data_IF_653227757091
#
_entry.id   IF_653227757091
#
_cell.length_a   1.000
_cell.length_b   1.000
_cell.length_c   1.000
_cell.angle_alpha   90.00
_cell.angle_beta   90.00
_cell.angle_gamma   90.00
#
_symmetry.space_group_name_H-M   'P 1'
#
loop_
_entity.id
_entity.type
_entity.pdbx_description
1 polymer ?
#
# COMPACT_ATOMS: atom_id res chain seq x y z
N UNK A 1 -10.85 -22.34 23.76
CA UNK A 1 -9.66 -21.71 23.67
C UNK A 1 -10.07 -20.78 22.61
N UNK A 2 -10.14 -19.00 23.20
CA UNK A 2 -10.18 -17.86 21.78
C UNK A 2 -9.00 -18.05 21.27
N UNK A 3 -8.99 -18.18 20.04
CA UNK A 3 -7.80 -17.50 19.52
C UNK A 3 -8.08 -16.28 19.02
N UNK A 4 -7.55 -15.25 19.36
CA UNK A 4 -7.69 -14.02 19.40
C UNK A 4 -6.31 -13.59 18.08
N UNK A 5 -7.51 -13.24 17.18
CA UNK A 5 -6.58 -13.29 15.56
C UNK A 5 -6.13 -11.17 15.64
N UNK A 6 -4.72 -11.18 16.55
CA UNK A 6 -4.73 -10.00 16.60
C UNK A 6 -3.60 -9.70 15.43
N UNK A 7 -4.05 -8.63 14.31
CA UNK A 7 -3.62 -8.38 13.28
C UNK A 7 -2.26 -7.21 13.53
N UNK A 8 -1.42 -7.43 13.42
CA UNK A 8 -0.16 -5.86 13.50
C UNK A 8 0.14 -5.43 12.41
N UNK A 9 0.29 -3.80 11.80
CA UNK A 9 1.09 -3.72 10.93
C UNK A 9 1.90 -2.55 11.60
N UNK A 10 3.17 -2.63 11.13
CA UNK A 10 4.59 -2.64 11.70
C UNK A 10 5.11 -1.81 10.26
N UNK A 11 5.40 -0.80 10.44
CA UNK A 11 6.79 -0.39 9.50
C UNK A 11 7.72 -0.36 10.38
N UNK A 12 8.95 -1.19 9.16
CA UNK A 12 10.15 -1.27 9.65
C UNK A 12 11.53 -0.95 8.61
N UNK A 13 12.34 0.26 8.98
CA UNK A 13 13.37 0.23 7.98
C UNK A 13 15.15 -1.00 8.20
N UNK A 14 14.67 -1.17 9.78
CA UNK A 14 15.75 -2.53 9.63
C UNK A 14 15.29 -4.50 10.28
N UNK A 15 16.43 -5.02 8.93
CA UNK A 15 15.98 -6.15 8.82
C UNK A 15 15.96 -6.98 10.30
N UNK A 16 16.98 -5.98 10.96
CA UNK A 16 17.49 -7.13 12.05
C UNK A 16 16.48 -6.90 13.53
N UNK A 17 16.16 -5.91 13.64
CA UNK A 17 14.96 -5.89 14.63
C UNK A 17 13.78 -6.98 14.25
N UNK A 18 13.83 -6.89 12.93
CA UNK A 18 12.50 -7.96 12.64
C UNK A 18 13.06 -9.56 12.50
N UNK A 19 14.02 -9.83 12.37
CA UNK A 19 14.88 -10.97 12.87
C UNK A 19 14.10 -11.50 14.61
N UNK A 20 14.94 -10.84 15.28
CA UNK A 20 14.77 -10.63 16.62
C UNK A 20 13.21 -10.89 17.05
N UNK A 21 12.08 -10.36 16.43
CA UNK A 21 10.77 -9.92 16.89
C UNK A 21 9.59 -11.06 15.76
N UNK A 22 10.60 -11.90 15.11
CA UNK A 22 9.83 -13.52 14.61
C UNK A 22 9.97 -14.40 15.46
N UNK A 23 11.49 -14.25 15.87
CA UNK A 23 11.71 -15.54 16.59
C UNK A 23 11.27 -15.25 18.12
N UNK A 24 10.41 -14.75 18.39
CA UNK A 24 9.70 -14.59 19.61
C UNK A 24 8.41 -15.72 20.02
N UNK A 25 8.35 -16.38 21.06
CA UNK A 25 7.61 -17.26 21.04
C UNK A 25 5.63 -17.08 20.79
N UNK A 26 6.00 -15.94 21.43
CA UNK A 26 4.34 -14.97 21.75
C UNK A 26 3.96 -14.14 20.00
N UNK A 27 4.77 -14.51 19.26
CA UNK A 27 4.88 -14.20 17.91
C UNK A 27 3.94 -15.06 16.84
N UNK A 28 4.15 -16.35 16.95
CA UNK A 28 3.47 -17.40 16.44
C UNK A 28 2.23 -17.54 16.33
N UNK A 29 1.95 -17.53 15.04
CA UNK A 29 0.45 -17.42 14.75
C UNK A 29 0.00 -15.85 14.52
N UNK A 30 0.54 -14.57 14.60
CA UNK A 30 -0.13 -13.19 14.06
C UNK A 30 -0.02 -13.36 12.88
N UNK A 31 -0.62 -12.33 12.40
CA UNK A 31 -0.79 -12.19 10.60
C UNK A 31 0.18 -10.44 10.72
N UNK A 32 0.81 -10.69 10.51
CA UNK A 32 1.88 -9.48 10.32
C UNK A 32 2.14 -8.73 8.81
N UNK A 33 1.78 -7.50 8.74
CA UNK A 33 1.65 -6.70 7.79
C UNK A 33 2.48 -5.61 7.56
N UNK A 34 3.36 -5.28 6.67
CA UNK A 34 4.42 -4.55 6.38
C UNK A 34 4.37 -3.42 5.31
N UNK A 35 4.68 -1.71 5.46
CA UNK A 35 4.53 -1.12 4.73
C UNK A 35 6.14 -0.99 4.52
N UNK A 36 6.64 -1.64 3.23
CA UNK A 36 7.69 -2.30 2.84
C UNK A 36 8.39 -0.69 2.43
N UNK A 37 8.68 0.02 2.76
CA UNK A 37 9.35 0.98 2.29
C UNK A 37 9.71 2.55 3.71
N UNK A 38 10.11 3.44 2.77
CA UNK A 38 10.96 4.98 4.13
C UNK A 38 10.99 6.03 3.59
N UNK A 39 10.99 7.05 4.17
CA UNK A 39 10.97 8.49 3.64
C UNK A 39 12.73 8.83 3.09
N UNK A 40 13.38 7.98 3.66
CA UNK A 40 14.84 7.60 2.91
C UNK A 40 14.94 7.23 1.67
N UNK A 41 13.44 7.19 0.84
CA UNK A 41 13.80 6.34 -0.34
C UNK A 41 13.91 4.80 -0.75
N UNK A 42 14.28 4.28 0.55
CA UNK A 42 14.19 2.96 0.47
C UNK A 42 12.61 2.37 -0.15
N UNK A 43 12.77 1.58 -0.68
CA UNK A 43 11.50 0.76 -1.55
C UNK A 43 11.65 -0.83 -1.79
N UNK A 44 11.07 -1.08 -0.80
CA UNK A 44 11.18 -3.03 -0.41
C UNK A 44 9.88 -3.73 -0.70
N UNK A 45 9.04 -3.24 -1.54
CA UNK A 45 7.71 -3.95 -2.15
C UNK A 45 8.14 -5.15 -2.86
N UNK A 46 7.72 -6.42 -2.66
CA UNK A 46 7.85 -7.79 -3.44
C UNK A 46 9.22 -8.40 -3.08
N UNK A 47 10.12 -7.74 -2.33
CA UNK A 47 11.26 -7.90 -1.92
C UNK A 47 11.96 -7.85 -0.51
N UNK A 48 10.88 -7.30 0.25
CA UNK A 48 10.85 -7.32 2.08
C UNK A 48 11.01 -8.46 2.11
N UNK A 49 11.72 -9.20 3.16
CA UNK A 49 12.16 -10.60 3.87
C UNK A 49 11.12 -10.91 5.06
N UNK A 50 10.39 -12.08 3.53
CA UNK A 50 8.66 -12.18 4.56
C UNK A 50 8.68 -13.19 5.27
N UNK A 51 9.77 -14.27 5.28
CA UNK A 51 9.58 -15.32 5.74
C UNK A 51 8.18 -16.74 5.89
N UNK A 52 7.83 -16.36 5.22
CA UNK A 52 6.50 -17.05 5.23
C UNK A 52 5.05 -16.50 5.60
N UNK A 53 5.54 -14.89 6.52
CA UNK A 53 3.96 -14.40 7.34
C UNK A 53 3.83 -13.42 6.97
N UNK A 54 5.21 -12.11 6.59
CA UNK A 54 4.50 -11.14 5.86
C UNK A 54 3.93 -10.98 5.07
N UNK A 55 2.71 -10.15 4.89
CA UNK A 55 2.30 -9.66 3.97
C UNK A 55 2.76 -8.18 3.55
N UNK A 56 2.41 -7.46 2.76
CA UNK A 56 2.47 -6.05 2.29
C UNK A 56 1.52 -5.04 1.85
N UNK A 57 1.93 -4.13 2.40
CA UNK A 57 0.74 -3.08 1.54
C UNK A 57 1.36 -2.94 -0.04
N UNK A 58 0.62 -3.22 -0.79
CA UNK A 58 0.62 -2.97 -2.25
C UNK A 58 0.78 -1.43 -2.94
N UNK A 59 1.55 -1.00 -2.34
CA UNK A 59 1.15 0.62 -3.34
C UNK A 59 1.35 0.60 -4.88
N UNK A 60 1.88 -0.72 -5.47
CA UNK A 60 2.00 -0.59 -7.14
C UNK A 60 0.40 -0.98 -7.40
N UNK A 61 -0.71 -1.90 -6.68
CA UNK A 61 -1.87 -1.86 -6.72
C UNK A 61 -2.34 -0.60 -6.86
N UNK A 62 -2.68 -0.17 -5.88
CA UNK A 62 -3.31 1.34 -5.87
C UNK A 62 -3.19 2.26 -6.70
N UNK A 63 -1.73 2.24 -7.36
CA UNK A 63 -1.45 3.19 -8.10
C UNK A 63 -1.77 2.82 -9.69
N UNK A 64 -1.87 1.70 -10.05
CA UNK A 64 -2.56 0.91 -11.35
C UNK A 64 -3.71 1.12 -11.64
N UNK A 65 -4.35 0.91 -10.15
CA UNK A 65 -5.89 0.24 -10.18
C UNK A 65 -7.15 2.35 -10.44
N UNK A 66 -5.83 3.19 -9.40
CA UNK A 66 -6.06 4.32 -9.65
C UNK A 66 -6.01 4.95 -11.47
N UNK A 67 -4.88 4.98 -11.38
CA UNK A 67 -4.57 5.26 -13.19
C UNK A 67 -5.08 4.48 -14.33
N UNK A 68 -5.61 3.02 -14.26
CA UNK A 68 -6.77 2.73 -14.97
C UNK A 68 -8.50 2.88 -14.55
N UNK A 69 -8.85 3.24 -13.88
CA UNK A 69 -10.12 3.89 -13.41
C UNK A 69 -10.29 5.26 -13.85
N UNK A 70 -9.10 6.32 -13.47
CA UNK A 70 -9.08 7.31 -14.08
C UNK A 70 -9.43 7.36 -16.13
N UNK A 71 -9.00 6.38 -16.42
CA UNK A 71 -9.12 6.33 -17.87
C UNK A 71 -7.63 6.65 -18.62
N UNK A 72 -6.15 6.48 -17.27
CA UNK A 72 -5.13 6.45 -18.08
C UNK A 72 -4.63 5.65 -19.16
N UNK A 73 -4.36 5.77 -20.49
CA UNK A 73 -3.85 4.57 -21.43
C UNK A 73 -2.93 3.84 -20.88
N UNK A 74 -2.40 2.39 -21.38
CA UNK A 74 -1.48 1.62 -21.21
C UNK A 74 -1.68 1.04 -19.90
N UNK A 75 -2.62 0.98 -19.21
CA UNK A 75 -2.89 0.54 -17.54
C UNK A 75 -2.94 -1.10 -17.86
N UNK A 76 -4.09 -1.28 -18.72
CA UNK A 76 -4.89 -2.43 -18.78
C UNK A 76 -4.20 -3.96 -18.55
N UNK A 77 -2.81 -4.07 -19.03
CA UNK A 77 -1.91 -5.06 -18.59
C UNK A 77 -1.85 -5.11 -17.10
N UNK A 78 -1.26 -4.36 -16.89
CA UNK A 78 -0.91 -4.03 -14.79
C UNK A 78 -2.09 -4.28 -14.42
N UNK A 79 -3.21 -3.59 -14.82
CA UNK A 79 -4.32 -3.85 -14.27
C UNK A 79 -4.85 -5.61 -14.42
N UNK A 80 -4.40 -6.39 -15.45
CA UNK A 80 -4.93 -7.59 -15.37
C UNK A 80 -4.27 -8.67 -14.02
N UNK A 81 -2.50 -8.08 -14.55
CA UNK A 81 -1.57 -8.61 -12.69
C UNK A 81 -2.26 -8.36 -11.50
N UNK A 82 -2.25 -6.67 -11.52
CA UNK A 82 -3.09 -6.32 -10.04
C UNK A 82 -4.46 -7.07 -9.33
N UNK A 83 -5.63 -7.66 -10.61
CA UNK A 83 -6.42 -8.40 -10.27
C UNK A 83 -6.15 -10.06 -10.19
N UNK A 84 -4.86 -10.50 -10.64
CA UNK A 84 -4.36 -12.20 -10.31
C UNK A 84 -3.82 -12.15 -8.97
N UNK A 85 -3.59 -11.02 -7.87
CA UNK A 85 -2.82 -11.00 -6.91
C UNK A 85 -1.58 -10.39 -7.19
N UNK A 86 -1.18 -10.23 -8.33
CA UNK A 86 0.68 -9.41 -8.65
C UNK A 86 1.76 -10.01 -8.48
N UNK A 87 1.18 -11.50 -9.58
CA UNK A 87 2.39 -12.36 -9.54
C UNK A 87 3.57 -11.82 -10.33
N UNK A 88 3.35 -10.71 -10.82
CA UNK A 88 4.59 -9.62 -11.23
C UNK A 88 5.57 -9.23 -10.40
N UNK A 89 5.48 -9.57 -8.70
CA UNK A 89 5.94 -8.66 -7.62
C UNK A 89 5.80 -9.98 -6.34
N UNK A 90 4.99 -11.19 -6.28
CA UNK A 90 5.19 -11.97 -5.49
C UNK A 90 5.36 -13.57 -5.75
N UNK A 91 5.00 -14.39 -7.47
CA UNK A 91 5.21 -15.58 -7.61
C UNK A 91 6.68 -15.91 -7.52
N UNK A 92 7.62 -14.78 -8.26
CA UNK A 92 8.90 -15.54 -8.49
C UNK A 92 9.72 -15.56 -6.95
N UNK A 93 9.34 -15.03 -5.83
CA UNK A 93 9.82 -15.16 -4.14
C UNK A 93 9.04 -16.56 -3.48
N UNK A 94 8.26 -17.43 -4.55
CA UNK A 94 7.24 -18.06 -3.97
C UNK A 94 6.47 -18.12 -3.08
N UNK A 95 6.12 -16.21 -2.99
CA UNK A 95 5.09 -16.27 -2.64
C UNK A 95 3.68 -16.03 -2.43
N UNK A 96 2.80 -16.30 -2.20
CA UNK A 96 1.39 -16.46 -2.73
C UNK A 96 0.15 -15.17 -2.46
N UNK A 97 -0.78 -14.99 -3.59
CA UNK A 97 -1.19 -13.77 -3.66
C UNK A 97 -2.03 -13.48 -2.57
N UNK A 98 -2.16 -14.09 -1.24
CA UNK A 98 -2.49 -13.26 0.33
C UNK A 98 -1.44 -12.40 0.50
N UNK A 99 -0.03 -12.19 0.28
CA UNK A 99 0.86 -11.63 0.69
C UNK A 99 0.73 -10.48 0.17
N UNK A 100 -0.16 -10.01 -1.00
CA UNK A 100 -0.69 -8.57 -1.32
C UNK A 100 -1.86 -8.03 -0.37
N UNK A 101 -1.51 -6.84 0.16
CA UNK A 101 -3.01 -6.20 0.91
C UNK A 101 -2.93 -5.17 -0.22
N UNK A 102 -4.10 -5.69 -0.72
CA UNK A 102 -4.97 -4.94 -1.65
C UNK A 102 -5.31 -3.33 -1.22
N UNK A 103 -5.25 -2.26 -1.61
CA UNK A 103 -5.86 -1.02 -0.92
C UNK A 103 -6.25 -0.33 -2.51
N UNK A 104 -7.13 0.69 -2.16
CA UNK A 104 -7.29 2.38 -3.10
C UNK A 104 -6.84 3.32 -2.30
N UNK A 105 -7.47 3.16 -1.03
CA UNK A 105 -7.42 4.30 -0.04
C UNK A 105 -6.77 3.97 1.21
N UNK A 106 -6.05 4.79 1.94
CA UNK A 106 -5.61 4.56 3.50
C UNK A 106 -5.83 5.91 4.03
N UNK A 107 -5.62 5.94 5.14
CA UNK A 107 -5.26 7.06 5.92
C UNK A 107 -4.53 8.58 5.64
N UNK A 108 -3.61 8.11 4.98
CA UNK A 108 -2.85 8.91 4.05
C UNK A 108 -3.13 8.97 2.53
N UNK A 109 -3.14 10.25 2.33
CA UNK A 109 -4.00 10.75 1.23
C UNK A 109 -5.66 11.19 0.83
N UNK A 110 -6.00 11.09 -0.42
CA UNK A 110 -7.41 11.13 -0.54
C UNK A 110 -7.96 9.88 0.15
N UNK A 111 -9.48 10.31 0.49
CA UNK A 111 -10.93 9.65 0.99
C UNK A 111 -10.89 8.80 -0.56
N UNK A 112 -11.85 7.69 -0.56
CA UNK A 112 -12.45 7.24 -1.93
C UNK A 112 -13.68 8.72 -3.13
N UNK A 113 -13.24 8.72 -1.70
CA UNK A 113 -14.91 10.32 -2.25
C UNK A 113 -13.91 11.30 -3.15
N UNK A 114 -13.00 11.73 -2.44
CA UNK A 114 -12.41 12.96 -2.85
C UNK A 114 -11.17 12.28 -4.24
N UNK A 115 -11.09 11.09 -4.32
CA UNK A 115 -10.05 10.64 -5.08
C UNK A 115 -10.64 10.82 -6.21
N UNK A 116 -12.59 11.02 -6.33
CA UNK A 116 -13.39 10.90 -7.81
C UNK A 116 -13.94 12.31 -7.78
N UNK A 117 -13.15 13.66 -7.01
CA UNK A 117 -14.10 14.70 -6.95
C UNK A 117 -13.25 15.62 -6.87
N UNK A 118 -11.76 15.29 -6.70
CA UNK A 118 -10.56 16.52 -6.80
C UNK A 118 -9.59 16.08 -7.31
N UNK A 119 -8.75 16.88 -8.44
CA UNK A 119 -7.51 16.60 -9.10
C UNK A 119 -6.36 16.90 -8.17
N UNK A 120 -6.37 17.95 -7.26
CA UNK A 120 -5.56 18.58 -6.51
C UNK A 120 -5.85 18.71 -5.10
N UNK A 121 -4.68 18.60 -4.30
CA UNK A 121 -4.68 18.12 -3.04
C UNK A 121 -5.46 20.04 -2.40
N UNK A 122 -5.84 20.03 -1.00
CA UNK A 122 -6.70 21.27 -0.41
C UNK A 122 -5.96 20.92 0.81
N UNK A 123 -4.60 21.29 1.19
CA UNK A 123 -4.33 21.10 2.59
C UNK A 123 -4.11 22.49 3.54
N UNK A 124 -4.79 23.68 3.07
CA UNK A 124 -4.68 25.01 3.49
C UNK A 124 -4.32 24.58 4.87
N UNK A 125 -5.58 24.45 5.47
CA UNK A 125 -6.05 23.89 6.64
C UNK A 125 -5.28 23.33 7.57
N UNK A 126 -3.93 22.72 7.22
CA UNK A 126 -2.74 22.23 7.89
C UNK A 126 -1.59 23.22 8.45
N UNK A 127 -2.04 24.70 7.73
CA UNK A 127 -0.71 25.71 8.00
C UNK A 127 0.49 25.82 7.12
N UNK A 128 0.65 24.72 6.40
CA UNK A 128 2.20 24.32 5.90
C UNK A 128 1.66 25.07 4.71
N UNK A 129 1.26 26.16 3.99
CA UNK A 129 0.99 26.59 2.33
C UNK A 129 0.44 25.52 1.82
N UNK A 130 0.10 24.40 2.30
CA UNK A 130 -0.30 23.13 1.28
C UNK A 130 0.85 22.27 0.70
N UNK A 131 2.01 22.88 1.28
CA UNK A 131 3.53 22.18 1.20
C UNK A 131 3.37 20.65 1.49
N UNK A 132 2.22 20.36 2.59
CA UNK A 132 2.64 18.67 3.21
C UNK A 132 1.45 17.74 2.21
N UNK A 133 2.09 16.68 1.91
CA UNK A 133 0.88 15.58 1.81
C UNK A 133 1.40 15.64 -0.15
N UNK A 134 0.16 13.82 -0.60
CA UNK A 134 0.90 14.05 -1.55
C UNK A 134 0.85 14.60 -2.55
N UNK A 135 1.40 14.88 -3.95
CA UNK A 135 1.09 15.59 -5.10
C UNK A 135 0.59 15.09 -6.25
N UNK A 136 1.03 13.83 -6.70
CA UNK A 136 0.91 12.59 -7.23
C UNK A 136 -0.30 11.73 -6.69
N UNK A 137 -1.44 11.94 -6.80
CA UNK A 137 -2.68 11.29 -6.14
C UNK A 137 -2.98 10.67 -6.93
N UNK A 138 -3.29 10.30 -8.01
CA UNK A 138 -3.69 9.46 -9.75
C UNK A 138 -4.88 9.52 -9.49
N UNK A 139 -5.86 10.99 -9.01
CA UNK A 139 -6.85 11.18 -8.79
C UNK A 139 -8.24 11.73 -9.80
N UNK A 140 -9.39 12.02 -10.30
CA UNK A 140 -9.79 12.49 -11.55
C UNK A 140 -11.37 13.29 -10.86
N UNK A 141 -11.00 14.52 -10.92
CA UNK A 141 -12.18 15.09 -10.58
C UNK A 141 -14.11 15.16 -11.47
N UNK A 142 -14.21 13.83 -12.12
CA UNK A 142 -15.05 13.57 -13.47
C UNK A 142 -15.37 15.06 -13.82
N UNK A 143 -14.56 15.87 -14.02
CA UNK A 143 -15.15 17.18 -15.03
C UNK A 143 -15.58 18.20 -14.16
N UNK A 144 -15.62 18.44 -12.71
CA UNK A 144 -15.98 19.72 -11.73
C UNK A 144 -15.19 19.79 -10.62
N UNK A 145 -14.42 20.14 -10.29
CA UNK A 145 -13.73 20.17 -8.95
C UNK A 145 -14.73 20.60 -7.89
N UNK A 146 -15.10 20.03 -6.79
CA UNK A 146 -15.51 20.54 -5.99
C UNK A 146 -14.81 21.66 -5.06
N UNK A 147 -15.49 23.07 -4.65
CA UNK A 147 -15.35 24.26 -4.03
C UNK A 147 -15.50 24.10 -2.65
#
# INVERSE_FOLDING_TARGET
MPISHSVYCLAFSSCLLMLVYFKKPDCRGLRLIAEAWDCGGLYQVGMFPHWGIWSEWNGKYRDTIRQFIKGTDGFSGAFAECLCGSPNLYQESGRKPWHSINFICAHDGFTLADLVTYNDKHNLANGEDNNDGENHNNSWNCGQECQ
#
